data_IF_435799192075
#
_entry.id   IF_435799192075
#
_cell.length_a   1.000
_cell.length_b   1.000
_cell.length_c   1.000
_cell.angle_alpha   90.00
_cell.angle_beta   90.00
_cell.angle_gamma   90.00
#
_symmetry.space_group_name_H-M   'P 1'
#
loop_
_entity.id
_entity.type
_entity.pdbx_description
1 polymer ?
#
# COMPACT_ATOMS: atom_id res chain seq x y z
N UNK A 1 -4.46 -16.72 -27.54
CA UNK A 1 -4.51 -15.68 -27.34
C UNK A 1 -3.74 -15.06 -26.28
N UNK A 2 -2.88 -14.01 -26.41
CA UNK A 2 -2.42 -13.39 -24.78
C UNK A 2 -3.13 -12.39 -24.99
N UNK A 3 -3.19 -11.72 -23.77
CA UNK A 3 -3.65 -10.59 -23.18
C UNK A 3 -2.48 -9.64 -23.06
N UNK A 4 -2.70 -8.20 -23.78
CA UNK A 4 -2.01 -7.14 -23.91
C UNK A 4 -2.26 -5.82 -22.84
N UNK A 5 -1.61 -5.83 -21.94
CA UNK A 5 -2.09 -4.88 -20.60
C UNK A 5 -1.93 -3.29 -20.89
N UNK A 6 -0.48 -2.77 -21.72
CA UNK A 6 -0.35 -1.63 -21.23
C UNK A 6 0.34 -1.23 -23.10
N UNK A 7 0.73 0.07 -23.18
CA UNK A 7 1.39 0.29 -24.34
C UNK A 7 1.77 2.11 -24.02
N UNK A 8 3.17 1.86 -23.68
CA UNK A 8 3.85 2.97 -23.18
C UNK A 8 5.01 3.29 -23.47
N UNK A 9 6.06 4.52 -24.17
CA UNK A 9 7.22 4.69 -24.66
C UNK A 9 8.20 5.37 -23.76
N UNK A 10 9.05 4.91 -23.85
CA UNK A 10 10.42 5.75 -22.94
C UNK A 10 11.81 5.06 -23.63
N UNK A 11 12.88 5.77 -24.42
CA UNK A 11 14.38 5.43 -24.94
C UNK A 11 14.56 6.99 -24.37
N UNK A 12 15.78 6.52 -23.55
CA UNK A 12 16.94 7.44 -23.54
C UNK A 12 18.44 6.99 -22.86
N UNK A 13 19.24 7.37 -23.34
CA UNK A 13 21.13 7.30 -23.13
C UNK A 13 21.15 7.08 -21.65
N UNK A 14 22.40 7.42 -21.62
CA UNK A 14 23.02 7.29 -19.97
C UNK A 14 23.29 9.08 -19.67
N UNK A 15 23.16 9.84 -20.87
CA UNK A 15 23.23 11.13 -20.98
C UNK A 15 21.98 11.93 -20.44
N UNK A 16 21.13 11.22 -20.96
CA UNK A 16 19.66 11.40 -21.42
C UNK A 16 18.98 11.37 -20.04
N UNK A 17 19.26 10.56 -19.09
CA UNK A 17 19.15 9.92 -18.26
C UNK A 17 19.70 10.81 -16.97
N UNK A 18 20.36 11.66 -17.34
CA UNK A 18 21.40 12.90 -16.46
C UNK A 18 20.53 14.16 -16.49
N UNK A 19 20.20 14.36 -17.97
CA UNK A 19 19.29 15.34 -17.85
C UNK A 19 17.41 15.22 -17.74
N UNK A 20 16.99 14.17 -17.58
CA UNK A 20 15.83 13.87 -17.12
C UNK A 20 15.79 13.70 -15.76
N UNK A 21 16.79 13.02 -14.63
CA UNK A 21 16.79 13.33 -13.17
C UNK A 21 16.17 14.66 -13.09
N UNK A 22 16.55 15.63 -13.72
CA UNK A 22 16.31 16.70 -13.50
C UNK A 22 14.77 17.64 -13.65
N UNK A 23 14.14 17.01 -14.77
CA UNK A 23 13.33 17.65 -15.40
C UNK A 23 12.14 16.47 -15.13
N UNK A 24 12.19 15.13 -14.13
CA UNK A 24 11.85 14.20 -14.05
C UNK A 24 10.15 14.34 -12.80
N UNK A 25 10.05 14.82 -12.33
CA UNK A 25 8.96 15.19 -11.30
C UNK A 25 7.59 15.72 -11.96
N UNK A 26 7.51 16.33 -13.17
CA UNK A 26 6.43 17.07 -13.62
C UNK A 26 6.20 16.10 -14.62
N UNK A 27 6.96 15.74 -15.73
CA UNK A 27 7.15 14.76 -16.83
C UNK A 27 6.65 12.97 -16.14
N UNK A 28 7.25 12.66 -15.33
CA UNK A 28 6.51 11.28 -14.10
C UNK A 28 5.08 11.49 -14.30
N UNK A 29 4.87 12.54 -13.53
CA UNK A 29 3.50 12.17 -12.88
C UNK A 29 2.27 12.30 -14.09
N UNK A 30 3.08 13.39 -15.03
CA UNK A 30 1.82 12.68 -16.42
C UNK A 30 2.06 11.08 -17.14
N UNK A 31 3.23 10.90 -17.32
CA UNK A 31 3.53 9.59 -17.78
C UNK A 31 2.86 8.41 -17.22
N UNK A 32 2.73 8.52 -15.58
CA UNK A 32 2.77 7.60 -15.13
C UNK A 32 0.96 7.41 -14.63
N UNK A 33 0.33 8.87 -14.91
CA UNK A 33 -1.19 8.86 -14.38
C UNK A 33 -1.84 8.03 -16.00
N UNK A 34 -1.18 8.10 -17.37
CA UNK A 34 -1.41 7.08 -17.96
C UNK A 34 -1.07 5.53 -17.79
N UNK A 35 -0.18 5.13 -17.29
CA UNK A 35 0.09 3.87 -16.92
C UNK A 35 -0.91 3.15 -15.85
N UNK A 36 -1.18 3.86 -14.76
CA UNK A 36 -2.49 3.37 -14.19
C UNK A 36 -4.01 3.59 -14.77
N UNK A 37 -4.49 4.75 -15.41
CA UNK A 37 -5.22 4.85 -16.32
C UNK A 37 -5.48 3.72 -17.50
N UNK A 38 -4.18 3.33 -18.11
CA UNK A 38 -4.29 2.28 -19.04
C UNK A 38 -4.69 0.68 -18.02
N UNK A 39 -4.07 0.74 -17.01
CA UNK A 39 -3.90 -0.92 -16.60
C UNK A 39 -5.77 -0.60 -15.59
N UNK A 40 -5.87 0.14 -15.33
CA UNK A 40 -7.25 -0.03 -14.73
C UNK A 40 -8.26 -0.09 -16.36
N UNK A 41 -8.23 0.47 -17.51
CA UNK A 41 -8.53 0.40 -18.70
C UNK A 41 -8.72 -1.41 -18.98
N UNK A 42 -7.58 -1.98 -19.12
CA UNK A 42 -7.77 -3.18 -19.24
C UNK A 42 -8.59 -3.99 -18.39
N UNK A 43 -8.38 -4.33 -16.80
CA UNK A 43 -8.45 -4.53 -16.13
C UNK A 43 -9.90 -4.64 -16.34
N UNK A 44 -10.65 -3.57 -16.05
CA UNK A 44 -11.60 -3.30 -16.09
C UNK A 44 -13.10 -4.18 -17.35
N UNK A 45 -12.13 -4.59 -19.03
CA UNK A 45 -12.70 -4.74 -20.09
C UNK A 45 -12.05 -6.57 -19.64
N UNK A 46 -10.97 -6.43 -19.39
CA UNK A 46 -10.96 -8.95 -18.93
C UNK A 46 -11.66 -8.92 -17.79
N UNK A 47 -12.01 -10.21 -18.57
CA UNK A 47 -12.84 -11.41 -17.07
C UNK A 47 -11.72 -11.82 -16.16
N UNK A 48 -12.14 -12.34 -14.86
CA UNK A 48 -11.26 -12.86 -13.92
C UNK A 48 -10.26 -14.12 -14.63
N UNK A 49 -11.17 -14.92 -15.62
CA UNK A 49 -10.98 -15.95 -16.46
C UNK A 49 -9.27 -15.56 -17.33
N UNK A 50 -9.60 -14.49 -17.65
CA UNK A 50 -8.52 -13.53 -18.73
C UNK A 50 -7.47 -13.05 -18.34
N UNK A 51 -7.72 -12.78 -16.93
CA UNK A 51 -6.33 -12.86 -16.31
C UNK A 51 -5.27 -13.56 -15.86
N UNK A 52 -5.59 -15.08 -15.61
CA UNK A 52 -5.26 -16.14 -15.78
C UNK A 52 -4.75 -17.00 -16.90
N UNK A 53 -4.62 -15.82 -17.62
CA UNK A 53 -4.27 -16.51 -19.23
C UNK A 53 -2.51 -15.74 -18.83
N UNK A 54 -1.67 -16.28 -19.28
CA UNK A 54 -0.22 -16.07 -19.63
C UNK A 54 -0.26 -14.39 -20.08
N UNK A 55 0.86 -13.52 -19.21
CA UNK A 55 0.51 -12.64 -19.28
C UNK A 55 1.82 -11.85 -20.35
N UNK A 56 1.16 -11.41 -21.30
CA UNK A 56 2.12 -10.56 -22.10
C UNK A 56 2.55 -9.24 -21.95
N UNK A 57 3.30 -8.46 -22.13
CA UNK A 57 3.77 -7.03 -21.44
C UNK A 57 4.21 -6.54 -22.48
N UNK A 58 3.29 -5.80 -23.60
CA UNK A 58 4.53 -4.85 -24.85
C UNK A 58 4.33 -3.47 -24.29
N UNK A 59 5.55 -2.77 -24.56
CA UNK A 59 5.79 -1.26 -24.42
C UNK A 59 5.84 -0.59 -25.59
N UNK A 60 5.09 0.04 -25.59
CA UNK A 60 4.76 0.71 -27.29
C UNK A 60 6.18 1.39 -27.80
N UNK A 61 6.48 0.54 -29.02
CA UNK A 61 7.82 1.34 -29.70
C UNK A 61 8.85 0.51 -29.15
N UNK A 62 8.65 -0.37 -28.51
CA UNK A 62 10.01 -1.67 -27.96
C UNK A 62 10.02 -2.63 -28.83
N UNK A 63 10.76 -3.31 -29.58
CA UNK A 63 11.15 -4.69 -29.74
C UNK A 63 12.11 -5.29 -28.58
N UNK A 64 11.07 -5.50 -27.82
CA UNK A 64 11.52 -7.07 -27.07
C UNK A 64 10.74 -7.89 -27.09
N UNK A 65 11.45 -9.21 -27.02
CA UNK A 65 11.28 -10.05 -26.79
C UNK A 65 11.41 -10.47 -25.06
N UNK A 66 9.50 -10.95 -25.02
CA UNK A 66 9.89 -10.86 -23.53
C UNK A 66 10.13 -12.47 -23.19
N UNK A 67 11.18 -12.17 -22.42
CA UNK A 67 11.89 -13.57 -21.63
C UNK A 67 11.69 -13.21 -20.01
N UNK A 68 10.78 -12.37 -19.91
CA UNK A 68 10.62 -12.26 -18.38
C UNK A 68 11.15 -10.41 -17.92
N UNK A 69 11.96 -10.03 -18.85
CA UNK A 69 12.62 -8.58 -18.18
C UNK A 69 11.31 -7.65 -18.42
N UNK A 70 10.70 -7.74 -19.53
CA UNK A 70 9.52 -6.65 -19.47
C UNK A 70 8.59 -6.80 -18.30
N UNK A 71 7.89 -7.67 -18.45
CA UNK A 71 7.08 -8.19 -17.03
C UNK A 71 7.37 -7.63 -15.91
N UNK A 72 8.80 -7.83 -15.58
CA UNK A 72 8.75 -7.49 -14.25
C UNK A 72 8.92 -6.21 -14.29
N UNK A 73 9.46 -5.18 -15.45
CA UNK A 73 9.50 -3.67 -15.52
C UNK A 73 8.17 -3.05 -14.97
N UNK A 74 7.24 -3.93 -15.95
CA UNK A 74 5.75 -3.49 -15.57
C UNK A 74 5.41 -3.49 -14.57
N UNK A 75 5.63 -4.46 -13.52
CA UNK A 75 4.90 -4.26 -12.16
C UNK A 75 5.64 -3.45 -10.93
N UNK A 76 7.44 -3.33 -11.96
CA UNK A 76 8.08 -2.48 -10.48
C UNK A 76 7.37 -0.59 -11.10
N UNK A 77 7.00 -0.30 -12.14
CA UNK A 77 6.56 1.01 -12.41
C UNK A 77 5.07 1.33 -12.21
N UNK A 78 4.75 0.03 -11.92
CA UNK A 78 2.94 0.25 -11.89
C UNK A 78 2.66 0.17 -10.33
N UNK A 79 3.56 -0.71 -9.31
CA UNK A 79 3.10 -0.52 -8.58
C UNK A 79 3.91 0.60 -7.50
N UNK A 80 5.59 1.22 -8.27
CA UNK A 80 5.68 2.51 -7.57
C UNK A 80 4.55 3.58 -8.05
N UNK A 81 4.03 3.05 -8.94
CA UNK A 81 2.74 4.62 -9.18
C UNK A 81 2.09 4.22 -8.50
N UNK A 82 1.30 3.04 -7.73
CA UNK A 82 0.00 2.60 -6.87
C UNK A 82 0.60 3.14 -5.38
N UNK A 83 1.85 3.01 -5.03
CA UNK A 83 2.54 3.25 -3.74
C UNK A 83 2.77 4.96 -3.70
N UNK A 84 2.48 5.43 -4.64
CA UNK A 84 3.00 6.74 -4.86
C UNK A 84 2.56 7.61 -3.09
N UNK A 85 2.93 8.02 -2.25
CA UNK A 85 2.49 9.22 -1.23
C UNK A 85 1.11 10.19 -1.74
N UNK A 86 1.60 10.42 -2.77
CA UNK A 86 0.77 11.66 -3.57
C UNK A 86 -0.54 11.70 -3.73
N UNK A 87 -0.99 9.83 -3.90
CA UNK A 87 -2.25 9.62 -3.94
C UNK A 87 -3.31 9.21 -2.82
N UNK A 88 -2.18 9.14 -1.52
CA UNK A 88 -2.74 9.11 -0.32
C UNK A 88 -3.40 7.79 0.06
N UNK A 89 -3.06 6.36 -0.71
CA UNK A 89 -3.04 5.38 -0.46
C UNK A 89 -2.97 4.66 0.65
N UNK A 90 -1.43 5.20 1.08
CA UNK A 90 -1.13 4.45 2.09
C UNK A 90 0.10 5.62 2.80
N UNK A 91 0.10 4.76 4.17
CA UNK A 91 1.09 5.43 5.57
C UNK A 91 2.72 4.84 5.19
N UNK A 92 3.47 5.62 5.31
CA UNK A 92 4.74 5.25 5.63
C UNK A 92 5.21 5.47 7.30
N UNK A 93 5.24 4.02 7.51
CA UNK A 93 5.75 3.68 8.97
C UNK A 93 6.88 4.24 9.18
N UNK A 94 8.00 4.99 9.26
CA UNK A 94 9.35 5.75 9.35
C UNK A 94 9.66 4.64 10.48
N UNK A 95 9.50 4.21 12.11
CA UNK A 95 10.26 3.29 13.11
C UNK A 95 10.28 1.80 11.84
N UNK A 96 9.37 1.24 11.49
CA UNK A 96 9.18 -0.27 10.85
C UNK A 96 9.61 -0.24 9.84
N UNK A 97 9.71 1.37 8.31
CA UNK A 97 10.12 1.31 7.15
C UNK A 97 8.83 0.30 6.46
N UNK A 98 7.67 0.25 7.14
CA UNK A 98 6.24 -0.71 6.64
C UNK A 98 5.62 0.65 5.88
N UNK A 99 4.28 0.16 4.82
CA UNK A 99 3.43 0.39 4.36
C UNK A 99 2.61 0.20 5.43
N UNK A 100 0.87 0.62 5.76
CA UNK A 100 -0.15 0.46 6.05
C UNK A 100 -1.26 1.34 5.02
N UNK A 101 -2.56 0.72 4.82
CA UNK A 101 -3.42 1.82 4.42
C UNK A 101 -3.47 2.88 5.02
N UNK A 102 -3.87 4.29 4.16
CA UNK A 102 -4.15 5.30 5.00
C UNK A 102 -6.05 5.79 5.23
N UNK A 103 -5.59 6.00 6.42
CA UNK A 103 -7.34 6.21 6.48
C UNK A 103 -7.78 7.37 6.05
N UNK A 104 -7.55 8.15 5.09
CA UNK A 104 -7.77 9.36 4.36
C UNK A 104 -7.27 9.40 2.82
N UNK A 105 -7.89 8.70 2.11
CA UNK A 105 -7.51 8.23 1.23
C UNK A 105 -8.52 9.10 -0.35
N UNK A 106 -8.30 9.81 -1.52
CA UNK A 106 -8.85 10.56 -2.32
C UNK A 106 -9.30 9.49 -3.33
N UNK A 107 -8.81 8.61 -3.81
CA UNK A 107 -8.51 8.10 -4.61
C UNK A 107 -9.84 7.12 -4.76
N UNK A 108 -10.52 6.62 -5.54
CA UNK A 108 -11.87 5.34 -6.01
C UNK A 108 -10.95 4.01 -5.34
N UNK A 109 -12.49 3.39 -4.88
CA UNK A 109 -11.66 1.87 -4.29
C UNK A 109 -11.52 1.29 -5.62
N UNK A 110 -11.65 1.50 -7.38
CA UNK A 110 -10.75 0.78 -8.11
C UNK A 110 -9.07 0.73 -7.97
N UNK A 111 -8.78 1.77 -7.34
CA UNK A 111 -7.18 1.97 -7.45
C UNK A 111 -7.16 0.59 -6.09
N UNK A 112 -7.43 0.63 -5.05
CA UNK A 112 -7.12 -0.77 -4.43
C UNK A 112 -7.31 -1.99 -5.02
N UNK A 113 -8.26 -1.73 -5.47
CA UNK A 113 -8.47 -3.40 -6.89
C UNK A 113 -7.30 -4.00 -7.55
N UNK A 114 -7.00 -2.71 -8.12
CA UNK A 114 -6.19 -2.93 -9.30
C UNK A 114 -4.80 -3.29 -8.53
N UNK A 115 -4.79 -2.71 -6.91
CA UNK A 115 -3.23 -3.22 -6.71
C UNK A 115 -3.36 -4.53 -5.70
N UNK A 116 -4.88 -5.18 -5.79
CA UNK A 116 -4.86 -6.42 -5.56
C UNK A 116 -5.09 -7.37 -6.42
N UNK A 117 -5.29 -6.98 -7.82
CA UNK A 117 -5.00 -7.66 -9.06
C UNK A 117 -3.51 -7.57 -9.11
N UNK A 118 -2.42 -6.22 -9.19
CA UNK A 118 -1.67 -6.43 -9.63
C UNK A 118 -0.76 -7.49 -8.92
N UNK A 119 -1.20 -7.71 -7.41
CA UNK A 119 -0.34 -8.85 -6.47
C UNK A 119 -0.23 -9.94 -7.25
N UNK A 120 -1.81 -10.31 -7.48
CA UNK A 120 -2.33 -11.02 -7.92
C UNK A 120 -1.60 -11.69 -9.56
N UNK A 121 -1.36 -10.98 -9.95
CA UNK A 121 -0.78 -11.32 -11.52
C UNK A 121 0.81 -11.48 -11.18
N UNK A 122 1.05 -10.79 -10.35
CA UNK A 122 2.60 -10.93 -10.06
C UNK A 122 2.87 -12.33 -9.37
N UNK A 123 1.70 -12.70 -8.31
CA UNK A 123 2.37 -14.16 -7.92
C UNK A 123 2.31 -15.31 -9.62
N UNK A 124 0.80 -14.82 -9.96
CA UNK A 124 0.74 -15.81 -10.93
C UNK A 124 1.85 -16.27 -11.84
N UNK A 125 2.33 -15.10 -12.12
CA UNK A 125 3.44 -14.94 -13.28
C UNK A 125 5.03 -15.30 -12.53
N UNK A 126 4.87 -15.68 -11.22
CA UNK A 126 6.17 -15.87 -10.30
C UNK A 126 7.20 -14.55 -10.40
N UNK A 127 6.73 -13.58 -10.46
CA UNK A 127 7.46 -12.72 -10.49
C UNK A 127 7.45 -12.13 -8.62
N UNK A 128 8.36 -11.55 -8.91
CA UNK A 128 8.74 -10.89 -7.26
C UNK A 128 8.58 -9.23 -7.48
N UNK A 129 7.62 -8.87 -6.45
CA UNK A 129 7.46 -7.50 -6.07
C UNK A 129 8.23 -7.19 -4.99
N UNK A 130 8.00 -5.42 -4.85
CA UNK A 130 9.44 -5.11 -4.01
C UNK A 130 7.55 -4.87 -3.12
N UNK A 131 6.92 -5.22 -1.96
CA UNK A 131 5.87 -4.96 -1.17
C UNK A 131 6.44 -4.24 0.58
N UNK A 132 6.23 -3.63 0.86
CA UNK A 132 7.00 -3.39 2.44
C UNK A 132 5.70 -3.57 3.73
N UNK A 133 4.83 -4.59 3.06
CA UNK A 133 3.69 -4.53 4.32
C UNK A 133 3.67 -5.54 5.24
N UNK A 134 3.42 -5.07 6.44
CA UNK A 134 3.11 -5.73 7.51
C UNK A 134 2.78 -7.15 7.47
N UNK A 135 2.69 -8.03 8.32
CA UNK A 135 2.56 -9.78 8.86
C UNK A 135 1.09 -9.69 9.01
N UNK A 136 0.52 -8.28 9.38
CA UNK A 136 -0.87 -8.28 9.67
C UNK A 136 -1.60 -8.48 8.54
N UNK A 137 -0.93 -7.94 7.00
CA UNK A 137 -1.89 -7.78 6.05
C UNK A 137 -2.27 -8.56 5.70
N UNK A 138 -1.11 -9.79 5.34
CA UNK A 138 -1.51 -11.20 5.22
C UNK A 138 -1.98 -12.10 6.27
N UNK A 139 -1.94 -11.91 7.19
CA UNK A 139 -3.05 -12.30 8.32
C UNK A 139 -4.45 -11.98 7.91
N UNK A 140 -5.16 -10.77 7.71
CA UNK A 140 -6.19 -10.46 7.21
C UNK A 140 -6.44 -11.25 5.89
N UNK A 141 -5.85 -11.51 5.02
CA UNK A 141 -6.15 -11.84 3.55
C UNK A 141 -6.39 -13.59 3.88
N UNK A 142 -5.69 -14.23 5.07
CA UNK A 142 -6.13 -15.25 5.20
C UNK A 142 -7.18 -15.64 6.68
N UNK A 143 -7.49 -14.42 6.85
CA UNK A 143 -8.88 -14.34 7.64
C UNK A 143 -8.43 -15.09 9.20
N UNK A 144 -6.99 -14.74 9.64
CA UNK A 144 -6.25 -14.79 10.94
C UNK A 144 -6.72 -13.60 11.59
N UNK A 145 -6.80 -13.77 13.01
CA UNK A 145 -7.18 -12.38 13.75
C UNK A 145 -5.68 -11.90 13.93
N UNK A 146 -5.34 -10.23 13.67
CA UNK A 146 -3.93 -9.55 13.87
C UNK A 146 -4.50 -9.56 15.36
N UNK A 147 -2.89 -9.55 16.22
CA UNK A 147 -2.53 -9.16 17.79
C UNK A 147 -1.60 -8.67 18.09
N UNK A 148 -1.42 -7.60 19.10
CA UNK A 148 -0.03 -6.61 19.36
C UNK A 148 0.76 -7.01 18.82
N UNK A 149 1.41 -8.64 18.79
CA UNK A 149 2.52 -8.32 18.01
C UNK A 149 2.89 -7.92 17.03
N UNK A 150 1.66 -7.78 15.86
CA UNK A 150 1.34 -7.08 14.86
C UNK A 150 1.53 -5.63 14.18
N UNK A 151 0.91 -5.36 15.51
CA UNK A 151 0.96 -4.21 15.58
C UNK A 151 3.24 -3.44 16.44
N UNK A 152 3.46 -4.07 17.09
CA UNK A 152 4.64 -3.82 16.97
C UNK A 152 5.79 -4.00 16.13
N UNK A 153 5.25 -4.82 15.43
CA UNK A 153 5.73 -4.62 13.66
C UNK A 153 5.47 -3.39 13.06
N UNK A 154 4.62 -3.20 13.13
CA UNK A 154 4.00 -2.20 12.00
C UNK A 154 4.30 -1.00 12.94
N UNK A 155 4.35 -0.63 13.81
CA UNK A 155 4.54 0.90 15.11
C UNK A 155 5.19 0.50 16.49
N UNK A 156 6.08 0.30 16.12
CA UNK A 156 6.61 -0.51 17.19
C UNK A 156 7.37 0.59 18.76
N UNK A 157 6.79 1.92 19.00
CA UNK A 157 6.59 2.39 20.04
C UNK A 157 4.86 2.19 20.27
N UNK A 158 4.04 2.67 19.66
CA UNK A 158 2.67 2.25 20.06
C UNK A 158 2.64 0.79 20.94
N UNK A 159 3.29 -0.21 19.86
CA UNK A 159 3.05 -1.53 20.44
C UNK A 159 3.35 -1.80 21.92
N UNK A 160 4.95 -1.13 21.70
CA UNK A 160 5.57 -1.44 23.10
C UNK A 160 4.77 -0.72 24.15
N UNK A 161 4.18 0.95 24.03
CA UNK A 161 3.28 1.18 25.03
C UNK A 161 2.08 0.44 25.58
N UNK A 162 1.53 0.17 24.72
CA UNK A 162 0.10 -0.74 25.06
C UNK A 162 1.02 -2.28 25.59
N UNK A 163 1.77 -2.72 25.42
CA UNK A 163 2.33 -3.86 26.00
C UNK A 163 2.53 -3.31 27.53
N UNK A 164 3.36 -1.78 27.97
CA UNK A 164 4.11 -1.87 29.33
C UNK A 164 1.91 -1.36 29.90
N UNK A 165 1.28 -0.88 29.10
CA UNK A 165 -0.62 -1.07 29.95
C UNK A 165 -0.57 -2.19 30.32
N UNK A 166 -0.76 -3.77 29.00
CA UNK A 166 -0.91 -4.71 29.62
C UNK A 166 -0.76 -5.75 30.29
N UNK A 167 1.08 -5.15 30.54
CA UNK A 167 1.99 -5.97 31.81
C UNK A 167 1.85 -5.27 32.82
N UNK A 168 1.01 -4.41 33.11
CA UNK A 168 0.99 -3.26 34.51
C UNK A 168 0.22 -3.99 35.48
N UNK A 169 1.47 -4.41 36.68
CA UNK A 169 0.99 -5.02 37.60
C UNK A 169 -0.24 -4.65 38.81
N UNK A 170 -0.11 -3.43 38.48
CA UNK A 170 -1.39 -2.78 39.36
C UNK A 170 -2.50 -2.81 39.00
N UNK A 171 -3.72 -2.31 39.95
CA UNK A 171 -5.06 -2.56 39.58
C UNK A 171 -5.12 -0.71 39.52
N UNK A 172 -4.33 0.34 39.76
CA UNK A 172 -4.33 1.37 39.64
C UNK A 172 -3.81 2.02 37.55
N UNK A 173 -4.61 1.12 37.12
CA UNK A 173 -4.48 1.08 35.33
C UNK A 173 -4.94 2.86 35.07
N UNK A 174 -6.57 3.15 35.66
CA UNK A 174 -6.99 4.32 35.42
C UNK A 174 -6.18 5.39 36.05
N UNK A 175 -5.48 5.74 36.77
CA UNK A 175 -5.11 6.74 37.43
C UNK A 175 -3.68 6.91 36.78
N UNK A 176 -2.89 5.76 36.61
CA UNK A 176 -1.23 5.84 36.19
C UNK A 176 -1.26 6.26 34.66
N UNK A 177 -2.33 5.87 33.81
CA UNK A 177 -2.70 5.83 32.34
C UNK A 177 -3.12 6.64 31.87
N UNK A 178 -4.73 7.71 32.53
CA UNK A 178 -5.39 8.26 32.30
C UNK A 178 -5.96 8.11 31.09
N UNK A 179 -5.88 6.67 30.40
CA UNK A 179 -6.49 6.67 28.99
C UNK A 179 -7.99 6.48 29.41
N UNK A 180 -8.34 6.90 28.11
CA UNK A 180 -9.76 6.53 27.41
C UNK A 180 -9.97 5.98 26.02
N UNK A 181 -10.98 5.23 25.56
CA UNK A 181 -11.18 4.48 24.71
C UNK A 181 -11.07 5.61 23.22
N UNK A 182 -10.40 6.12 23.14
CA UNK A 182 -9.81 7.16 21.67
C UNK A 182 -8.60 7.05 21.22
N UNK A 183 -8.51 7.65 20.00
CA UNK A 183 -7.06 7.85 19.43
C UNK A 183 -7.24 9.26 18.98
N UNK A 184 -5.93 9.56 18.81
CA UNK A 184 -5.58 10.83 17.72
C UNK A 184 -5.38 10.39 16.59
N UNK A 185 -5.49 10.96 15.69
CA UNK A 185 -5.24 10.41 14.00
C UNK A 185 -5.18 11.94 13.39
N UNK A 186 -3.40 12.60 12.91
CA UNK A 186 -3.09 13.67 11.88
C UNK A 186 -3.92 13.30 10.62
N UNK A 187 -4.72 14.22 9.82
CA UNK A 187 -4.68 13.85 8.60
C UNK A 187 -4.73 15.37 8.01
N UNK A 188 -4.20 15.67 6.96
CA UNK A 188 -3.69 16.85 6.30
C UNK A 188 -3.28 17.97 7.51
N UNK A 189 -2.83 17.97 8.47
CA UNK A 189 -2.93 18.76 9.46
C UNK A 189 -3.52 19.49 10.46
N UNK A 190 -4.56 18.49 10.14
CA UNK A 190 -5.64 18.55 11.46
C UNK A 190 -5.89 17.05 12.11
N UNK A 191 -5.91 17.62 13.94
CA UNK A 191 -5.50 16.45 14.20
C UNK A 191 -7.45 16.30 14.75
N UNK A 192 -7.58 14.67 14.34
CA UNK A 192 -8.51 14.24 14.62
C UNK A 192 -8.88 13.41 15.93
N UNK A 193 -9.62 13.27 17.15
CA UNK A 193 -10.14 12.01 18.09
C UNK A 193 -11.10 11.20 17.35
N UNK A 194 -10.71 10.04 17.37
CA UNK A 194 -11.36 9.16 16.95
C UNK A 194 -11.54 8.08 18.13
N UNK A 195 -13.11 7.57 17.92
CA UNK A 195 -13.53 6.91 19.69
C UNK A 195 -13.49 5.53 19.02
N UNK A 196 -12.49 4.85 19.36
CA UNK A 196 -12.31 3.01 19.31
C UNK A 196 -13.48 2.27 19.85
N UNK A 197 -14.83 2.98 20.92
CA UNK A 197 -15.99 2.27 20.76
C UNK A 197 -17.33 3.23 20.94
N UNK A 198 -18.27 3.61 20.88
CA UNK A 198 -19.20 3.90 21.37
C UNK A 198 -19.39 4.94 22.43
N UNK A 199 -18.86 6.07 22.83
CA UNK A 199 -18.61 7.14 23.33
C UNK A 199 -17.67 6.62 24.28
N UNK A 200 -16.88 5.77 23.70
CA UNK A 200 -15.22 5.65 23.95
C UNK A 200 -14.54 6.97 24.60
N UNK A 201 -15.02 8.15 24.38
CA UNK A 201 -14.47 9.39 25.20
C UNK A 201 -14.69 9.62 26.59
N UNK A 202 -15.32 8.70 26.95
CA UNK A 202 -15.94 8.94 28.24
C UNK A 202 -16.25 7.63 29.11
N UNK A 203 -15.17 6.35 28.89
CA UNK A 203 -15.06 5.38 29.22
C UNK A 203 -13.67 4.95 29.39
N UNK A 204 -13.27 5.39 30.65
CA UNK A 204 -11.71 5.26 30.88
C UNK A 204 -11.30 3.89 31.08
N UNK A 205 -9.94 3.67 30.84
CA UNK A 205 -9.34 2.49 30.54
C UNK A 205 -9.16 1.89 31.96
N UNK A 206 -9.31 0.81 32.30
CA UNK A 206 -9.39 0.10 33.97
C UNK A 206 -8.67 -1.39 33.44
N UNK A 207 -8.19 -1.94 34.23
CA UNK A 207 -8.09 -3.51 34.61
C UNK A 207 -8.57 -4.63 33.57
N UNK A 208 -9.85 -4.43 33.76
CA UNK A 208 -11.60 -4.99 33.19
C UNK A 208 -11.40 -5.06 31.71
N UNK A 209 -10.97 -4.01 31.10
CA UNK A 209 -11.58 -3.94 29.62
C UNK A 209 -10.64 -3.46 28.59
#
# INVERSE_FOLDING_TARGET
DAVTLCSYPFIFDAQAKTKMLQTDAELQMQATSSLVGDALRELSIHSDIDLKKPLRVIFDGEEAVDAGGVTKEFFLLLLKELLNPIYGMFTYYQDSNLLWFSDTCFVEHNWFHLIGITCGLAIYNSTVVDLHFPLALYKKLLNVKPGLEDLKELSPTEGRSLQELLDHPGEDVEETFCLNFTICRESYGVIEQKKLIPGGDRVAVCKEN
#
